data_IF_637656403429
#
_entry.id   IF_637656403429
#
_cell.length_a   1.000
_cell.length_b   1.000
_cell.length_c   1.000
_cell.angle_alpha   90.00
_cell.angle_beta   90.00
_cell.angle_gamma   90.00
#
_symmetry.space_group_name_H-M   'P 1'
#
loop_
_entity.id
_entity.type
_entity.pdbx_description
1 polymer ?
#
# COMPACT_ATOMS: atom_id res chain seq x y z
N UNK A 1 -14.57 -6.92 -2.14
CA UNK A 1 -13.43 -5.16 -2.20
C UNK A 1 -14.61 -4.76 -1.08
N UNK A 2 -13.75 -3.96 0.00
CA UNK A 2 -14.41 -3.08 0.61
C UNK A 2 -14.30 -1.52 -0.07
N UNK A 3 -15.30 -0.63 -0.80
CA UNK A 3 -14.33 0.86 -1.17
C UNK A 3 -14.85 1.52 0.01
N UNK A 4 -16.07 1.69 0.50
CA UNK A 4 -16.18 2.48 1.72
C UNK A 4 -14.61 2.21 2.70
N UNK A 5 -14.15 0.77 3.20
CA UNK A 5 -13.51 0.63 3.97
C UNK A 5 -11.96 1.32 3.70
N UNK A 6 -11.74 1.57 2.56
CA UNK A 6 -10.51 1.74 1.81
C UNK A 6 -10.57 3.27 1.69
N UNK A 7 -12.20 4.11 1.55
CA UNK A 7 -11.84 5.62 1.73
C UNK A 7 -11.57 5.45 3.21
N UNK A 8 -12.51 5.17 4.03
CA UNK A 8 -11.90 5.38 5.78
C UNK A 8 -10.56 5.47 6.07
N UNK A 9 -9.97 4.39 5.73
CA UNK A 9 -8.54 4.05 5.51
C UNK A 9 -7.89 5.57 5.01
N UNK A 10 -8.24 5.67 3.65
CA UNK A 10 -7.72 6.92 2.67
C UNK A 10 -8.01 8.68 4.33
N UNK A 11 -8.99 8.50 4.56
CA UNK A 11 -9.44 9.82 5.49
C UNK A 11 -8.77 9.45 6.35
N UNK A 12 -8.31 8.59 7.44
CA UNK A 12 -7.37 8.37 8.57
C UNK A 12 -6.10 8.47 7.76
N UNK A 13 -5.86 7.93 7.28
CA UNK A 13 -4.48 8.42 6.71
C UNK A 13 -3.85 9.73 6.08
N UNK A 14 -4.80 10.27 5.76
CA UNK A 14 -5.16 11.53 5.48
C UNK A 14 -4.77 12.45 7.14
N UNK A 15 -5.71 12.30 7.82
CA UNK A 15 -6.02 13.35 8.82
C UNK A 15 -4.58 12.88 9.53
N UNK A 16 -3.92 11.88 9.77
CA UNK A 16 -2.26 11.33 10.53
C UNK A 16 -1.57 12.65 9.68
N UNK A 17 -1.30 12.43 8.43
CA UNK A 17 -0.46 12.98 7.71
C UNK A 17 -0.99 14.36 7.96
N UNK A 18 -1.63 14.96 7.94
CA UNK A 18 -1.36 16.49 7.63
C UNK A 18 -1.47 16.75 9.26
N UNK A 19 -2.34 16.08 10.56
CA UNK A 19 -1.74 16.91 11.84
C UNK A 19 -0.31 16.24 12.42
N UNK A 20 0.50 15.90 11.42
CA UNK A 20 1.61 15.33 11.58
C UNK A 20 2.52 16.68 11.42
N UNK A 21 2.08 17.43 10.02
CA UNK A 21 2.96 18.57 9.74
C UNK A 21 2.50 19.28 10.49
N UNK A 22 1.26 20.07 10.80
CA UNK A 22 0.58 21.12 11.62
C UNK A 22 1.44 20.82 13.08
N UNK A 23 0.73 19.71 13.96
CA UNK A 23 0.68 19.68 15.67
C UNK A 23 2.22 18.37 15.86
N UNK A 24 2.93 17.88 14.99
CA UNK A 24 3.96 17.17 14.97
C UNK A 24 3.66 16.13 15.64
N UNK A 25 2.40 15.65 15.45
CA UNK A 25 1.91 14.05 15.72
C UNK A 25 2.98 13.14 15.38
N UNK A 26 3.44 12.77 16.77
CA UNK A 26 4.62 11.82 17.27
C UNK A 26 3.57 10.09 17.39
N UNK A 27 4.61 9.41 17.72
CA UNK A 27 4.82 7.98 18.28
C UNK A 27 3.13 7.60 19.14
N UNK A 28 3.01 8.81 20.35
CA UNK A 28 2.66 9.00 21.55
C UNK A 28 1.07 9.08 20.97
N UNK A 29 0.79 9.98 20.34
CA UNK A 29 -0.35 10.89 19.99
C UNK A 29 -1.52 9.26 19.12
N UNK A 30 -0.51 9.02 18.02
CA UNK A 30 -1.09 7.57 17.22
C UNK A 30 -1.46 6.68 17.76
N UNK A 31 -0.77 6.38 18.64
CA UNK A 31 -0.94 5.05 19.78
C UNK A 31 -2.64 5.58 20.86
N UNK A 32 -2.73 6.66 20.86
CA UNK A 32 -4.15 7.16 21.92
C UNK A 32 -5.00 7.40 20.69
N UNK A 33 -4.81 7.88 19.67
CA UNK A 33 -5.83 7.57 18.40
C UNK A 33 -6.29 5.76 17.58
N UNK A 34 -5.38 4.85 18.08
CA UNK A 34 -5.99 3.75 17.79
C UNK A 34 -6.30 3.02 18.75
N UNK A 35 -5.99 3.40 20.20
CA UNK A 35 -7.00 3.18 21.52
C UNK A 35 -8.48 3.42 21.40
N UNK A 36 -8.19 4.79 21.27
CA UNK A 36 -9.66 5.54 21.33
C UNK A 36 -10.47 4.83 20.33
N UNK A 37 -9.90 4.58 18.87
CA UNK A 37 -10.87 4.21 17.76
C UNK A 37 -10.68 2.56 17.78
N UNK A 38 -10.49 1.50 18.71
CA UNK A 38 -10.67 0.25 19.04
C UNK A 38 -11.69 0.17 20.31
N UNK A 39 -11.41 1.30 21.15
CA UNK A 39 -12.48 1.26 22.63
C UNK A 39 -14.03 1.70 21.78
N UNK A 40 -14.20 2.65 20.38
CA UNK A 40 -15.39 2.98 20.04
C UNK A 40 -15.61 2.14 18.96
N UNK A 41 -14.66 1.19 18.43
CA UNK A 41 -15.73 0.58 17.91
C UNK A 41 -14.85 -1.26 18.20
N UNK A 42 -15.75 -1.65 19.20
CA UNK A 42 -15.18 -2.68 19.55
C UNK A 42 -15.41 -3.95 18.35
N UNK A 43 -14.18 -4.76 18.43
CA UNK A 43 -14.29 -5.90 17.89
C UNK A 43 -14.04 -5.80 15.94
N UNK A 44 -14.34 -4.33 15.83
CA UNK A 44 -13.79 -3.82 14.37
C UNK A 44 -11.92 -3.96 14.07
N UNK A 45 -11.46 -5.43 13.53
CA UNK A 45 -10.57 -5.59 13.02
C UNK A 45 -9.90 -4.78 12.11
N UNK A 46 -8.75 -3.08 12.17
CA UNK A 46 -8.05 -2.48 11.46
C UNK A 46 -7.63 -1.43 12.40
N UNK A 47 -7.62 -1.05 13.50
CA UNK A 47 -7.58 0.25 14.16
C UNK A 47 -6.17 -0.06 15.01
N UNK A 48 -5.45 -1.26 14.65
CA UNK A 48 -4.01 -1.40 15.30
C UNK A 48 -2.87 0.15 15.55
N UNK A 49 -2.02 0.30 15.78
CA UNK A 49 -1.10 1.22 15.77
C UNK A 49 -0.67 1.04 14.59
N UNK A 50 -0.07 -0.05 13.93
CA UNK A 50 0.49 -0.46 12.94
C UNK A 50 -0.12 -0.30 11.83
N UNK A 51 -1.61 -0.41 11.76
CA UNK A 51 -2.34 0.35 10.30
C UNK A 51 -2.76 1.30 10.18
N UNK A 52 -2.75 2.14 11.35
CA UNK A 52 -2.87 3.53 11.20
C UNK A 52 -1.65 4.18 10.42
N UNK A 53 -0.30 3.76 10.87
CA UNK A 53 1.04 3.99 9.81
C UNK A 53 0.62 3.16 8.69
N UNK A 54 0.14 2.37 8.18
CA UNK A 54 -0.25 2.13 7.16
C UNK A 54 -1.46 3.05 6.30
N UNK A 55 -2.36 3.24 6.90
CA UNK A 55 -3.06 3.72 6.52
C UNK A 55 -2.62 5.38 5.87
N UNK A 56 -1.67 6.02 7.09
CA UNK A 56 -1.05 7.34 6.73
C UNK A 56 -0.08 7.31 5.14
N UNK A 57 0.63 6.27 5.26
CA UNK A 57 2.01 5.82 4.21
C UNK A 57 1.24 5.79 2.81
N UNK A 58 -0.43 4.80 2.97
CA UNK A 58 -1.30 4.76 2.00
C UNK A 58 -1.74 6.19 1.29
N UNK A 59 -2.03 7.43 2.02
CA UNK A 59 -2.47 8.58 1.87
C UNK A 59 -1.81 9.02 1.10
N UNK A 60 -0.11 9.19 1.97
CA UNK A 60 1.06 9.59 1.28
C UNK A 60 1.38 9.06 -0.18
N UNK A 61 1.83 8.04 -0.75
CA UNK A 61 1.79 6.93 -1.39
C UNK A 61 1.27 7.43 -3.00
N UNK A 62 -0.34 8.03 -2.66
CA UNK A 62 -1.17 7.59 -3.78
C UNK A 62 -2.13 9.54 -3.66
N UNK A 63 -2.16 10.30 -2.74
CA UNK A 63 -2.45 11.35 -2.85
C UNK A 63 -1.92 12.58 -3.81
N UNK A 64 -0.66 12.51 -4.16
CA UNK A 64 -0.21 13.32 -5.07
C UNK A 64 -0.56 12.85 -6.34
N UNK A 65 -0.75 11.77 -6.72
CA UNK A 65 -0.72 10.90 -8.06
C UNK A 65 -1.99 10.48 -8.03
N UNK A 66 -2.98 11.53 -9.13
CA UNK A 66 -4.21 11.65 -9.56
C UNK A 66 -4.78 10.21 -10.69
N UNK A 67 -4.26 9.97 -10.58
CA UNK A 67 -3.78 8.46 -11.69
C UNK A 67 -4.27 7.19 -10.94
N UNK A 68 -3.19 7.20 -9.72
CA UNK A 68 -3.26 5.92 -8.83
C UNK A 68 -4.40 6.14 -8.30
N UNK A 69 -4.46 7.41 -7.48
CA UNK A 69 -5.79 7.47 -6.87
C UNK A 69 -6.99 6.57 -6.73
N UNK A 70 -7.49 6.70 -8.04
CA UNK A 70 -8.98 5.73 -8.27
C UNK A 70 -8.97 4.97 -8.28
N UNK A 71 -7.60 4.06 -8.41
CA UNK A 71 -7.01 2.39 -8.62
C UNK A 71 -7.06 2.10 -7.28
N UNK A 72 -6.40 2.81 -6.35
CA UNK A 72 -6.39 1.82 -4.95
C UNK A 72 -7.87 1.00 -4.40
N UNK A 73 -8.59 1.89 -4.88
CA UNK A 73 -10.18 1.81 -4.81
C UNK A 73 -10.94 0.58 -5.22
N UNK A 74 -9.76 -0.49 -6.24
CA UNK A 74 -10.04 -0.75 -6.73
C UNK A 74 -9.49 -2.50 -6.44
N UNK A 75 -8.68 -2.62 -5.77
CA UNK A 75 -7.87 -3.56 -5.27
C UNK A 75 -7.90 -3.75 -2.97
N UNK A 76 -7.93 -4.59 -2.51
CA UNK A 76 -8.64 -4.96 -1.40
C UNK A 76 -7.36 -4.16 -0.33
N UNK A 77 -7.78 -4.10 0.61
CA UNK A 77 -6.57 -3.65 1.40
C UNK A 77 -5.09 -4.19 1.77
N UNK A 78 -5.55 -5.35 2.24
CA UNK A 78 -4.22 -6.27 1.82
C UNK A 78 -3.45 -6.11 0.33
N UNK A 79 -4.41 -6.30 -0.34
CA UNK A 79 -3.25 -6.05 -1.81
C UNK A 79 -2.50 -4.89 -1.89
N UNK A 80 -3.03 -3.40 -1.51
CA UNK A 80 -2.91 -2.02 -1.22
C UNK A 80 -1.73 -2.47 -0.41
N UNK A 81 -1.67 -3.05 0.52
CA UNK A 81 -0.48 -3.03 0.90
C UNK A 81 1.13 -3.99 1.01
N UNK A 82 0.60 -5.12 -0.04
CA UNK A 82 1.69 -5.40 -0.38
C UNK A 82 2.11 -5.13 -1.70
N UNK A 83 1.21 -4.05 -2.61
CA UNK A 83 1.68 -3.29 -3.50
C UNK A 83 2.73 -2.12 -2.97
N UNK A 84 2.41 -1.46 -2.19
CA UNK A 84 2.99 -0.16 -1.11
C UNK A 84 4.39 -0.73 -0.57
N UNK A 85 4.43 -2.00 -0.01
CA UNK A 85 5.57 -2.33 0.78
C UNK A 85 6.60 -3.11 -0.64
N UNK A 86 6.01 -3.59 -1.72
CA UNK A 86 6.84 -4.01 -2.83
C UNK A 86 7.60 -3.24 -3.49
N UNK A 87 6.63 -2.50 -4.52
CA UNK A 87 6.97 -1.56 -6.05
C UNK A 87 7.42 0.00 -5.13
N UNK A 88 8.52 0.50 -5.46
CA UNK A 88 8.91 1.59 -4.88
C UNK A 88 8.91 2.65 -6.18
N UNK A 89 8.50 2.75 -7.10
CA UNK A 89 8.15 3.42 -7.97
C UNK A 89 6.38 3.56 -8.54
N UNK A 90 6.21 4.57 -8.68
CA UNK A 90 4.46 4.72 -9.45
C UNK A 90 4.03 4.28 -10.42
N UNK A 91 4.68 3.84 -11.46
CA UNK A 91 4.66 2.90 -12.68
C UNK A 91 4.51 1.19 -12.30
N UNK A 92 5.20 0.97 -11.35
CA UNK A 92 5.14 -0.66 -10.63
C UNK A 92 3.47 -0.99 -10.07
N UNK A 93 3.80 0.58 -9.11
CA UNK A 93 2.32 0.12 -8.66
C UNK A 93 1.16 0.38 -9.40
N UNK A 94 1.08 1.41 -10.74
CA UNK A 94 0.20 1.22 -11.53
C UNK A 94 -0.04 0.05 -12.29
N UNK A 95 0.88 -0.81 -12.59
CA UNK A 95 0.99 -1.97 -13.31
C UNK A 95 0.54 -3.10 -12.55
N UNK A 96 0.81 -2.94 -11.19
CA UNK A 96 0.47 -4.20 -10.35
C UNK A 96 -0.61 -3.77 -9.85
N UNK A 97 -1.67 -2.67 -9.70
CA UNK A 97 -2.69 -2.33 -9.35
C UNK A 97 -4.03 -3.25 -10.69
N UNK A 98 -3.31 -2.62 -12.20
CA UNK A 98 -4.36 -3.03 -13.08
C UNK A 98 -3.90 -4.41 -13.01
N UNK A 99 -2.86 -5.09 -13.47
CA UNK A 99 -2.42 -5.96 -13.42
C UNK A 99 -3.80 -7.23 -12.03
N UNK A 100 -3.55 -7.00 -11.10
CA UNK A 100 -4.32 -7.16 -10.34
C UNK A 100 -5.62 -7.60 -9.92
N UNK A 101 -6.08 -5.98 -10.59
CA UNK A 101 -7.56 -5.80 -11.15
C UNK A 101 -8.12 -6.89 -12.07
N UNK A 102 -7.48 -6.90 -13.07
CA UNK A 102 -7.75 -6.99 -14.30
C UNK A 102 -7.77 -9.02 -14.54
N UNK A 103 -6.93 -9.75 -13.53
CA UNK A 103 -6.53 -10.81 -13.76
C UNK A 103 -7.27 -11.47 -12.55
N UNK A 104 -7.84 -10.72 -11.38
CA UNK A 104 -8.10 -11.11 -10.31
C UNK A 104 -7.34 -12.41 -9.20
N UNK A 105 -5.67 -11.42 -9.36
CA UNK A 105 -5.07 -12.15 -8.66
C UNK A 105 -5.14 -12.19 -7.13
N UNK A 106 -5.19 -13.22 -6.06
CA UNK A 106 -5.06 -13.37 -5.00
C UNK A 106 -3.99 -12.58 -4.55
N UNK A 107 -3.60 -12.61 -2.85
CA UNK A 107 -2.57 -11.93 -2.60
C UNK A 107 -1.60 -12.87 -2.83
N UNK A 108 -1.39 -13.67 -3.25
CA UNK A 108 -0.13 -14.77 -3.05
C UNK A 108 0.34 -14.85 -4.20
N UNK A 109 -0.78 -14.30 -5.35
CA UNK A 109 -0.18 -14.36 -6.64
C UNK A 109 -0.25 -13.00 -7.10
N UNK A 110 -0.54 -12.05 -6.52
CA UNK A 110 0.68 -10.89 -6.33
C UNK A 110 1.55 -10.41 -6.37
N UNK A 111 2.19 -11.36 -4.78
CA UNK A 111 3.05 -11.36 -4.12
C UNK A 111 4.03 -12.38 -5.57
N UNK A 112 3.75 -13.15 -5.73
CA UNK A 112 4.77 -14.31 -6.59
C UNK A 112 4.97 -13.25 -8.24
N UNK A 113 3.95 -12.49 -8.99
CA UNK A 113 4.09 -12.20 -10.17
C UNK A 113 5.42 -10.73 -9.51
N UNK A 114 5.35 -10.32 -8.57
CA UNK A 114 6.24 -9.25 -7.95
C UNK A 114 7.39 -9.46 -7.75
N UNK A 115 7.82 -10.73 -6.91
CA UNK A 115 9.22 -11.73 -7.03
C UNK A 115 9.30 -11.89 -8.45
N UNK A 116 8.30 -13.09 -9.17
CA UNK A 116 9.27 -13.32 -10.43
C UNK A 116 9.83 -12.05 -11.49
N UNK A 117 9.05 -10.86 -11.61
CA UNK A 117 9.84 -9.87 -12.45
C UNK A 117 11.34 -9.63 -11.94
N UNK A 118 10.89 -8.96 -10.25
CA UNK A 118 12.46 -9.12 -9.64
C UNK A 118 13.56 -9.94 -9.88
N UNK A 119 13.30 -10.57 -10.07
CA UNK A 119 14.10 -11.82 -10.70
C UNK A 119 14.64 -11.97 -11.74
N UNK A 120 13.95 -11.49 -13.32
CA UNK A 120 14.45 -11.29 -14.30
C UNK A 120 14.95 -10.08 -14.56
N UNK A 121 14.68 -8.85 -14.23
CA UNK A 121 15.32 -7.77 -14.05
C UNK A 121 16.94 -8.16 -13.29
N UNK A 122 17.02 -8.54 -12.08
CA UNK A 122 17.94 -9.11 -11.70
C UNK A 122 19.06 -10.00 -12.72
N UNK A 123 18.22 -11.23 -13.13
CA UNK A 123 18.41 -11.79 -14.13
C UNK A 123 19.12 -11.30 -15.49
N UNK A 124 18.84 -10.41 -16.05
CA UNK A 124 19.58 -9.75 -17.14
C UNK A 124 20.51 -8.12 -16.69
N UNK A 125 20.87 -8.46 -15.57
CA UNK A 125 21.34 -7.40 -14.97
C UNK A 125 23.05 -7.97 -14.82
N UNK A 126 23.23 -9.59 -14.92
CA UNK A 126 24.43 -10.30 -15.68
C UNK A 126 25.26 -10.15 -17.13
N UNK A 127 25.66 -9.77 -17.33
CA UNK A 127 26.62 -9.70 -18.51
C UNK A 127 26.79 -11.09 -18.96
N UNK A 128 26.05 -11.45 -19.86
CA UNK A 128 25.81 -12.70 -20.05
C UNK A 128 27.26 -13.41 -20.82
N UNK A 129 27.58 -14.68 -20.34
CA UNK A 129 29.59 -14.90 -21.06
C UNK A 129 28.72 -15.06 -22.44
N UNK A 130 29.47 -14.61 -23.09
CA UNK A 130 29.44 -14.94 -24.42
C UNK A 130 31.19 -15.08 -24.85
N UNK A 131 31.45 -16.25 -24.32
CA UNK A 131 32.50 -16.63 -25.19
C UNK A 131 31.55 -17.47 -26.64
N UNK A 132 32.11 -16.85 -27.82
CA UNK A 132 31.77 -17.58 -29.30
C UNK A 132 32.08 -16.32 -30.33
N UNK A 133 33.76 -15.92 -30.65
CA UNK A 133 34.35 -16.02 -31.86
C UNK A 133 35.26 -16.60 -31.48
#
# INVERSE_FOLDING_TARGET
MNKELIGLYWDIGRLIAERQKVEGWGKSVVRKLASDLQAEFPGVRGFSVQNLWYMRQFYIKYHDNSKLQPMVGEISWTKNLVVMARCKDPLEREFYIRMTRKFGWSKNALIHQIENQSQVGLSEAQPNYAAAS
#
